data_IF_290898964419
#
_entry.id   IF_290898964419
#
_cell.length_a   1.000
_cell.length_b   1.000
_cell.length_c   1.000
_cell.angle_alpha   90.00
_cell.angle_beta   90.00
_cell.angle_gamma   90.00
#
_symmetry.space_group_name_H-M   'P 1'
#
loop_
_entity.id
_entity.type
_entity.pdbx_description
1 polymer ?
#
# COMPACT_ATOMS: atom_id res chain seq x y z
N UNK A 1 -43.38 30.75 32.77
CA UNK A 1 -43.15 30.96 31.23
C UNK A 1 -41.52 31.83 31.58
N UNK A 2 -40.62 31.98 30.81
CA UNK A 2 -39.38 32.73 29.56
C UNK A 2 -38.39 33.22 30.94
N UNK A 3 -37.29 32.93 30.82
CA UNK A 3 -36.07 32.48 29.96
C UNK A 3 -35.06 32.69 31.11
N UNK A 4 -34.64 31.31 30.67
CA UNK A 4 -33.18 30.73 29.27
C UNK A 4 -32.26 32.09 29.87
N UNK A 5 -31.15 31.84 30.58
CA UNK A 5 -29.59 31.96 30.33
C UNK A 5 -29.01 30.36 30.82
N UNK A 6 -28.45 29.82 30.37
CA UNK A 6 -26.96 29.94 29.67
C UNK A 6 -26.25 29.80 30.25
N UNK A 7 -25.05 29.02 30.02
CA UNK A 7 -23.37 29.35 31.11
C UNK A 7 -22.92 28.81 32.37
N UNK A 8 -22.95 27.78 32.68
CA UNK A 8 -22.04 27.61 33.53
C UNK A 8 -21.54 25.75 33.51
N UNK A 9 -20.36 25.97 32.99
CA UNK A 9 -19.03 24.53 33.68
C UNK A 9 -19.17 23.01 33.32
N UNK A 10 -18.78 22.73 31.53
CA UNK A 10 -18.49 21.29 31.45
C UNK A 10 -17.71 21.07 33.16
N UNK A 11 -18.32 19.51 33.11
CA UNK A 11 -18.20 18.11 34.16
C UNK A 11 -17.33 17.30 33.71
N UNK A 12 -16.58 17.03 33.73
CA UNK A 12 -15.63 15.73 32.74
C UNK A 12 -16.46 14.49 32.74
N UNK A 13 -16.32 14.21 31.61
CA UNK A 13 -16.46 12.63 31.17
C UNK A 13 -15.72 11.88 31.58
N UNK A 14 -16.59 11.09 32.86
CA UNK A 14 -15.89 9.62 32.74
C UNK A 14 -15.66 8.45 32.05
N UNK A 15 -14.91 8.67 31.57
CA UNK A 15 -14.28 8.17 30.27
C UNK A 15 -13.40 6.56 31.22
N UNK A 16 -14.31 5.62 31.63
CA UNK A 16 -13.77 4.58 31.54
C UNK A 16 -12.87 3.81 31.25
N UNK A 17 -11.77 4.17 31.50
CA UNK A 17 -10.00 3.64 31.35
C UNK A 17 -10.10 2.12 30.87
N UNK A 18 -10.38 1.81 29.83
CA UNK A 18 -10.18 0.57 29.14
C UNK A 18 -8.61 0.51 28.96
N UNK A 19 -8.01 0.20 29.97
CA UNK A 19 -6.32 0.00 29.56
C UNK A 19 -6.28 -1.29 28.89
N UNK A 20 -6.18 -1.00 27.40
CA UNK A 20 -6.03 -2.08 26.39
C UNK A 20 -4.91 -2.85 26.56
N UNK A 21 -4.64 -3.84 27.11
CA UNK A 21 -3.75 -4.91 27.20
C UNK A 21 -2.56 -4.98 26.00
N UNK A 22 -1.77 -4.11 25.53
CA UNK A 22 -0.90 -4.33 24.52
C UNK A 22 -0.11 -5.55 24.65
N UNK A 23 -0.16 -6.77 23.50
CA UNK A 23 0.20 -8.06 23.55
C UNK A 23 1.94 -7.45 23.63
N UNK A 24 2.86 -7.86 24.82
CA UNK A 24 4.58 -7.49 24.33
C UNK A 24 4.58 -8.77 23.41
N UNK A 25 5.39 -8.27 22.70
CA UNK A 25 6.49 -9.41 21.99
C UNK A 25 6.45 -9.23 20.27
N UNK A 26 6.29 -7.91 19.76
CA UNK A 26 6.94 -7.38 18.58
C UNK A 26 8.08 -6.62 18.37
N UNK A 27 9.28 -7.68 18.43
CA UNK A 27 10.70 -7.05 17.77
C UNK A 27 10.21 -5.86 16.92
N UNK A 28 10.77 -4.29 17.16
CA UNK A 28 10.93 -3.22 17.08
C UNK A 28 11.54 -3.50 15.89
N UNK A 29 10.98 -3.46 14.52
CA UNK A 29 11.11 -3.38 13.37
C UNK A 29 12.32 -2.25 13.13
N UNK A 30 13.46 -2.32 13.38
CA UNK A 30 14.95 -1.41 13.34
C UNK A 30 14.23 -1.00 11.71
N UNK A 31 14.60 0.14 11.11
CA UNK A 31 14.30 1.03 10.54
C UNK A 31 15.15 0.72 9.21
N UNK A 32 14.45 -0.74 8.54
CA UNK A 32 14.61 -1.53 7.74
C UNK A 32 15.93 -1.12 6.47
N UNK A 33 17.05 -0.95 7.11
CA UNK A 33 18.28 0.00 5.77
C UNK A 33 18.46 -0.95 5.01
N UNK A 34 17.59 -1.58 3.90
CA UNK A 34 17.17 -2.48 2.99
C UNK A 34 15.56 -2.61 2.55
N UNK A 35 15.13 -1.50 2.90
CA UNK A 35 13.95 -1.91 2.13
C UNK A 35 13.36 -2.24 0.96
N UNK A 36 14.67 -1.82 -0.15
CA UNK A 36 14.01 -2.25 -1.28
C UNK A 36 14.32 -4.09 -1.58
N UNK A 37 15.48 -3.86 -0.53
CA UNK A 37 15.50 -5.97 -1.07
C UNK A 37 14.60 -6.56 -0.34
N UNK A 38 13.98 -5.92 1.45
CA UNK A 38 13.22 -6.46 1.33
C UNK A 38 11.98 -7.34 0.70
N UNK A 39 11.52 -5.47 0.45
CA UNK A 39 10.07 -5.56 -0.66
C UNK A 39 10.34 -6.42 -2.02
N UNK A 40 11.52 -6.68 -2.24
CA UNK A 40 11.64 -7.21 -3.55
C UNK A 40 11.60 -9.14 -2.99
N UNK A 41 12.25 -9.00 -1.82
CA UNK A 41 12.31 -10.69 -1.27
C UNK A 41 10.97 -11.23 -0.94
N UNK A 42 9.92 -10.15 -0.75
CA UNK A 42 8.50 -11.00 -0.03
C UNK A 42 8.10 -10.71 -1.54
N UNK A 43 8.31 -10.08 -2.72
CA UNK A 43 7.81 -10.81 -4.60
C UNK A 43 8.29 -11.82 -4.70
N UNK A 44 9.62 -12.13 -4.22
CA UNK A 44 10.68 -13.46 -4.18
C UNK A 44 9.96 -14.68 -3.71
N UNK A 45 9.53 -14.71 -2.82
CA UNK A 45 8.94 -15.56 -1.88
C UNK A 45 7.57 -16.05 -2.71
N UNK A 46 6.82 -14.98 -3.78
CA UNK A 46 5.79 -15.55 -4.21
C UNK A 46 6.21 -16.09 -5.67
N UNK A 47 7.28 -16.03 -6.02
CA UNK A 47 7.92 -16.71 -7.34
C UNK A 47 8.05 -17.86 -7.06
N UNK A 48 9.00 -18.15 -5.89
CA UNK A 48 9.01 -19.47 -5.57
C UNK A 48 8.03 -20.69 -5.50
N UNK A 49 7.02 -20.03 -5.40
CA UNK A 49 5.72 -20.81 -5.83
C UNK A 49 5.57 -21.76 -7.38
N UNK A 50 6.36 -20.68 -8.00
CA UNK A 50 6.17 -21.54 -9.37
C UNK A 50 7.68 -21.47 -10.11
N UNK A 51 7.79 -22.79 -10.78
CA UNK A 51 9.28 -23.26 -11.44
C UNK A 51 9.54 -22.01 -12.31
N UNK A 52 10.46 -20.87 -12.56
CA UNK A 52 10.81 -20.17 -13.46
C UNK A 52 12.06 -20.58 -14.38
N UNK A 53 11.89 -19.84 -15.63
CA UNK A 53 13.18 -20.69 -16.33
C UNK A 53 14.33 -19.62 -16.06
N UNK A 54 15.88 -20.22 -16.61
CA UNK A 54 16.87 -19.22 -15.92
C UNK A 54 16.55 -18.03 -16.80
N UNK A 55 16.29 -17.42 -18.06
CA UNK A 55 15.74 -16.69 -18.65
C UNK A 55 14.59 -15.48 -17.75
N UNK A 56 13.80 -16.30 -17.34
CA UNK A 56 12.66 -15.64 -16.28
C UNK A 56 13.47 -15.30 -14.80
N UNK A 57 14.67 -15.58 -14.44
CA UNK A 57 15.20 -16.13 -12.91
C UNK A 57 16.54 -14.74 -13.70
N UNK A 58 17.25 -14.86 -14.49
CA UNK A 58 17.91 -13.55 -14.90
C UNK A 58 16.95 -12.26 -14.71
N UNK A 59 15.84 -12.08 -15.99
CA UNK A 59 14.90 -11.01 -16.03
C UNK A 59 14.49 -10.53 -14.54
N UNK A 60 14.36 -11.48 -13.76
CA UNK A 60 13.81 -11.02 -12.25
C UNK A 60 15.31 -10.97 -11.23
N UNK A 61 16.40 -10.94 -11.40
CA UNK A 61 17.31 -10.49 -10.88
C UNK A 61 17.88 -8.89 -11.16
N UNK A 62 17.62 -8.77 -12.70
CA UNK A 62 17.72 -7.38 -12.91
C UNK A 62 16.95 -6.51 -12.44
N UNK A 63 15.11 -7.08 -12.61
CA UNK A 63 14.43 -6.20 -12.24
C UNK A 63 14.43 -5.74 -10.60
N UNK A 64 14.74 -6.73 -9.84
CA UNK A 64 15.43 -6.73 -8.78
C UNK A 64 16.64 -6.03 -8.02
N UNK A 65 17.69 -5.54 -8.76
CA UNK A 65 18.58 -4.63 -9.03
C UNK A 65 18.58 -3.71 -9.17
N UNK A 66 17.37 -2.87 -9.91
CA UNK A 66 17.10 -2.37 -10.44
C UNK A 66 15.94 -0.98 -9.64
N UNK A 67 15.01 -2.12 -9.13
CA UNK A 67 14.29 -1.90 -7.89
C UNK A 67 15.19 -1.51 -6.62
N UNK A 68 15.74 -1.81 -6.30
CA UNK A 68 16.35 -1.89 -4.91
C UNK A 68 17.10 -0.48 -4.78
N UNK A 69 18.26 -0.31 -6.28
CA UNK A 69 18.56 0.91 -6.66
C UNK A 69 17.36 2.08 -6.29
N UNK A 70 16.53 2.04 -7.28
CA UNK A 70 15.25 3.21 -7.13
C UNK A 70 14.75 3.38 -5.89
N UNK A 71 14.88 2.19 -5.02
CA UNK A 71 14.28 2.30 -3.59
C UNK A 71 15.77 3.02 -2.60
N UNK A 72 16.69 2.64 -2.96
CA UNK A 72 17.68 3.39 -2.18
C UNK A 72 17.76 5.15 -2.19
N UNK A 73 17.72 5.13 -3.65
CA UNK A 73 17.81 6.59 -4.63
C UNK A 73 16.75 7.54 -3.67
N UNK A 74 15.32 6.96 -3.70
CA UNK A 74 14.58 7.16 -2.69
C UNK A 74 14.44 7.70 -1.42
N UNK A 75 15.25 6.81 -0.94
CA UNK A 75 15.87 7.34 0.48
C UNK A 75 16.46 8.59 1.03
N UNK A 76 17.96 8.17 -0.17
CA UNK A 76 18.53 9.31 -0.12
C UNK A 76 17.75 10.74 -0.60
N UNK A 77 16.41 10.78 -1.66
CA UNK A 77 15.84 12.02 -1.47
C UNK A 77 15.09 12.18 -0.97
N UNK A 78 14.89 11.45 0.53
CA UNK A 78 14.20 11.72 2.21
C UNK A 78 12.95 10.87 2.42
N UNK A 79 13.08 10.06 1.36
CA UNK A 79 11.69 9.28 1.89
C UNK A 79 12.21 8.55 2.69
N UNK A 80 12.06 8.88 4.13
CA UNK A 80 12.77 8.46 5.46
C UNK A 80 11.67 7.32 5.81
N UNK A 81 12.06 6.16 6.64
CA UNK A 81 11.61 5.38 8.02
C UNK A 81 10.00 5.97 8.33
N UNK A 82 10.71 7.49 8.64
CA UNK A 82 9.33 7.70 9.64
C UNK A 82 8.53 8.60 8.79
N UNK A 83 8.85 9.09 7.85
CA UNK A 83 8.27 9.83 6.80
C UNK A 83 6.98 8.85 6.31
N UNK A 84 7.41 7.57 6.10
CA UNK A 84 6.92 6.31 5.63
C UNK A 84 5.90 5.72 7.21
N UNK A 85 6.29 5.88 7.90
CA UNK A 85 5.72 5.70 8.93
C UNK A 85 3.99 6.75 9.51
N UNK A 86 4.44 7.79 9.18
CA UNK A 86 3.48 8.53 9.54
C UNK A 86 2.26 8.68 8.25
N UNK A 87 2.78 8.45 6.87
CA UNK A 87 1.68 7.96 6.27
C UNK A 87 1.00 6.65 6.13
N UNK A 88 1.90 6.02 6.76
CA UNK A 88 0.71 4.59 6.93
C UNK A 88 0.08 4.55 8.08
N UNK A 89 0.36 5.41 8.74
CA UNK A 89 -0.75 5.95 10.27
C UNK A 89 -1.80 7.05 9.82
N UNK A 90 -1.56 8.03 9.22
CA UNK A 90 -2.58 8.85 8.14
C UNK A 90 -3.51 7.71 7.28
N UNK A 91 -2.80 6.57 6.45
CA UNK A 91 -3.80 5.77 5.94
C UNK A 91 -4.52 5.00 6.80
N UNK A 92 -4.31 4.46 8.04
CA UNK A 92 -5.01 3.98 8.89
C UNK A 92 -6.29 4.76 9.32
N UNK A 93 -6.04 6.23 10.23
CA UNK A 93 -6.87 6.80 10.17
C UNK A 93 -7.93 7.32 8.90
N UNK A 94 -7.42 7.42 7.86
CA UNK A 94 -8.37 7.48 6.70
C UNK A 94 -9.47 6.45 6.26
N UNK A 95 -8.67 5.25 6.75
CA UNK A 95 -9.58 4.08 6.72
C UNK A 95 -10.41 3.93 8.07
N UNK A 96 -9.99 3.88 8.77
CA UNK A 96 -11.13 3.59 10.32
C UNK A 96 -12.49 5.01 9.96
N UNK A 97 -11.75 6.24 9.29
CA UNK A 97 -13.30 7.08 8.82
C UNK A 97 -13.96 7.13 7.83
N UNK A 98 -13.62 5.32 7.78
CA UNK A 98 -14.54 4.69 6.56
C UNK A 98 -14.30 5.68 5.16
N UNK A 99 -13.20 6.13 5.07
CA UNK A 99 -12.67 7.30 3.63
C UNK A 99 -12.50 5.72 2.81
N UNK A 100 -12.61 6.02 1.14
CA UNK A 100 -12.20 5.31 0.05
C UNK A 100 -11.52 5.81 -0.77
N UNK A 101 -11.23 4.97 -1.55
CA UNK A 101 -10.49 5.61 -3.16
C UNK A 101 -9.76 6.63 -2.80
N UNK A 102 -10.40 7.25 -3.81
CA UNK A 102 -9.88 9.32 -4.02
C UNK A 102 -10.18 9.63 -2.76
N UNK A 103 -11.07 9.79 -1.90
CA UNK A 103 -11.05 10.38 -0.40
C UNK A 103 -10.64 10.15 0.34
N UNK A 104 -9.82 9.08 0.36
CA UNK A 104 -9.04 8.64 1.57
C UNK A 104 -7.45 9.05 0.87
N UNK A 105 -7.55 9.26 -0.27
CA UNK A 105 -6.20 9.22 -1.16
C UNK A 105 -5.65 10.89 -1.02
N UNK A 106 -6.92 11.87 -0.93
CA UNK A 106 -7.08 13.11 -0.51
C UNK A 106 -6.38 13.53 0.62
N UNK A 107 -7.52 12.87 1.79
CA UNK A 107 -6.97 12.59 3.22
C UNK A 107 -6.07 12.59 3.49
N UNK A 108 -5.12 11.56 3.34
CA UNK A 108 -3.79 10.84 3.37
C UNK A 108 -2.79 12.62 2.79
N UNK A 109 -2.97 12.89 1.71
CA UNK A 109 -2.01 13.79 0.93
C UNK A 109 -2.08 14.91 1.99
N UNK A 110 -3.19 15.70 2.47
CA UNK A 110 -3.11 16.85 3.45
C UNK A 110 -1.92 16.80 4.18
N UNK A 111 -1.76 15.82 4.64
CA UNK A 111 -0.42 15.41 5.77
C UNK A 111 0.65 15.91 5.33
N UNK A 112 0.87 15.97 3.91
CA UNK A 112 2.07 15.74 3.46
C UNK A 112 2.79 17.18 2.60
N UNK A 113 3.80 17.72 2.49
CA UNK A 113 4.06 18.43 1.02
C UNK A 113 4.33 18.18 -0.25
N UNK A 114 3.74 18.96 -0.86
CA UNK A 114 3.88 18.48 -2.52
C UNK A 114 5.24 17.74 -2.77
N UNK A 115 6.67 17.61 -2.01
CA UNK A 115 7.96 17.47 -2.82
C UNK A 115 7.80 15.59 -1.89
N UNK A 116 6.98 15.60 -1.02
CA UNK A 116 6.95 14.15 0.19
C UNK A 116 6.06 13.27 -0.55
N UNK A 117 5.19 14.37 -1.58
CA UNK A 117 4.11 13.76 -2.48
C UNK A 117 4.70 12.89 -3.58
N UNK A 118 5.53 13.88 -3.75
CA UNK A 118 5.80 13.29 -5.20
C UNK A 118 6.75 12.32 -4.78
N UNK A 119 7.54 11.87 -3.64
CA UNK A 119 8.40 11.12 -3.50
C UNK A 119 7.80 10.14 -3.20
N UNK A 120 6.40 9.72 -2.79
CA UNK A 120 5.43 8.44 -2.37
C UNK A 120 4.99 7.89 -3.72
N UNK A 121 4.67 8.90 -4.57
CA UNK A 121 4.38 8.77 -6.14
C UNK A 121 5.62 8.53 -6.73
N UNK A 122 6.44 8.73 -7.03
CA UNK A 122 7.57 7.64 -7.29
C UNK A 122 7.57 6.29 -6.58
N UNK A 123 8.09 6.27 -5.25
CA UNK A 123 7.81 5.07 -4.59
C UNK A 123 6.93 3.59 -5.20
N UNK A 124 5.16 4.61 -5.38
CA UNK A 124 4.36 3.34 -6.07
C UNK A 124 4.63 3.05 -7.00
N UNK A 125 5.29 4.18 -8.44
CA UNK A 125 5.71 4.28 -9.23
C UNK A 125 6.88 2.92 -9.42
N UNK A 126 7.72 2.78 -8.69
CA UNK A 126 8.70 2.03 -8.88
C UNK A 126 8.18 0.05 -8.23
N UNK A 127 7.25 0.51 -7.37
CA UNK A 127 7.18 -1.13 -7.10
C UNK A 127 6.05 -1.29 -8.28
N UNK A 128 4.96 -0.46 -8.96
CA UNK A 128 4.02 -0.58 -9.64
C UNK A 128 5.04 -1.55 -11.03
N UNK A 129 6.28 -0.40 -10.85
CA UNK A 129 7.09 -1.07 -12.45
C UNK A 129 7.84 -2.30 -12.39
N UNK A 130 8.45 -3.05 -11.09
CA UNK A 130 8.49 -4.24 -10.79
C UNK A 130 7.88 -5.38 -10.80
N UNK A 131 6.21 -4.81 -10.20
CA UNK A 131 4.98 -5.75 -10.65
C UNK A 131 5.14 -6.19 -12.25
N UNK A 132 4.91 -5.14 -12.69
CA UNK A 132 4.82 -5.00 -13.84
C UNK A 132 5.67 -6.24 -14.73
N UNK A 133 7.05 -5.27 -14.60
CA UNK A 133 8.39 -6.56 -14.88
C UNK A 133 7.89 -8.28 -14.88
N UNK A 134 7.61 -8.32 -13.39
CA UNK A 134 7.07 -9.67 -13.12
C UNK A 134 6.05 -10.35 -14.07
N UNK A 135 4.85 -9.50 -14.16
CA UNK A 135 3.80 -10.04 -14.55
C UNK A 135 3.99 -10.17 -15.98
N UNK A 136 5.04 -9.60 -16.98
CA UNK A 136 5.40 -9.93 -18.21
C UNK A 136 6.21 -10.70 -18.39
N UNK A 137 7.05 -11.11 -17.18
CA UNK A 137 8.16 -12.02 -17.84
C UNK A 137 7.36 -13.73 -16.89
N UNK A 138 6.02 -13.45 -16.64
CA UNK A 138 5.61 -14.84 -16.21
C UNK A 138 4.68 -15.66 -16.98
N UNK A 139 4.13 -16.91 -17.83
CA UNK A 139 3.36 -17.17 -18.18
C UNK A 139 2.40 -17.46 -17.79
N UNK A 140 0.85 -17.10 -18.62
CA UNK A 140 -0.60 -17.43 -17.66
C UNK A 140 -0.58 -18.61 -16.88
N UNK A 141 0.34 -19.74 -17.18
CA UNK A 141 -0.10 -20.57 -16.43
C UNK A 141 0.91 -20.59 -15.46
N UNK A 142 1.77 -19.97 -15.03
CA UNK A 142 2.69 -19.54 -14.02
C UNK A 142 2.15 -18.77 -13.10
N UNK A 143 1.62 -17.47 -13.79
CA UNK A 143 0.08 -16.33 -12.96
C UNK A 143 -1.02 -17.35 -12.37
N UNK A 144 -1.33 -18.44 -13.04
CA UNK A 144 -2.32 -19.03 -12.19
C UNK A 144 -2.01 -20.43 -11.04
N UNK A 145 -0.86 -20.47 -11.15
CA UNK A 145 -0.28 -21.15 -9.66
C UNK A 145 0.02 -20.38 -8.65
N UNK A 146 0.00 -18.98 -8.69
CA UNK A 146 0.45 -18.34 -8.08
C UNK A 146 -0.78 -18.48 -6.67
N UNK A 147 -0.30 -18.29 -5.28
CA UNK A 147 -1.41 -17.62 -4.50
C UNK A 147 -2.42 -16.46 -4.75
N UNK A 148 -3.91 -17.02 -4.18
CA UNK A 148 -4.74 -16.08 -5.50
C UNK A 148 -4.88 -14.50 -5.32
N UNK A 149 -3.70 -14.00 -3.88
CA UNK A 149 -3.84 -12.85 -3.76
C UNK A 149 -3.01 -12.09 -4.91
N UNK A 150 -2.05 -13.00 -4.87
CA UNK A 150 -0.79 -12.93 -6.32
C UNK A 150 -1.31 -13.08 -7.49
N UNK A 151 -2.23 -13.85 -7.89
CA UNK A 151 -2.79 -14.62 -8.78
C UNK A 151 -3.20 -13.13 -9.81
N UNK A 152 -4.06 -12.45 -8.77
CA UNK A 152 -5.30 -11.17 -9.19
C UNK A 152 -4.72 -10.37 -9.37
N UNK A 153 -3.24 -10.16 -8.76
CA UNK A 153 -3.13 -8.76 -8.66
C UNK A 153 -1.87 -8.90 -10.14
N UNK A 154 -1.07 -9.95 -10.43
CA UNK A 154 -0.43 -10.25 -11.65
C UNK A 154 -1.27 -10.31 -12.78
N UNK A 155 -2.72 -10.86 -12.81
CA UNK A 155 -3.40 -10.68 -13.84
C UNK A 155 -4.25 -9.49 -14.35
N UNK A 156 -4.50 -8.44 -13.25
CA UNK A 156 -5.01 -6.93 -13.25
C UNK A 156 -3.63 -6.18 -13.26
N UNK A 157 -2.37 -6.39 -13.64
CA UNK A 157 -1.34 -6.04 -13.84
C UNK A 157 -0.90 -5.96 -15.49
N UNK A 158 -1.00 -7.67 -15.78
CA UNK A 158 -0.84 -7.57 -16.85
C UNK A 158 -1.91 -7.48 -17.96
N UNK A 159 -3.38 -7.49 -17.91
CA UNK A 159 -4.19 -6.53 -18.44
C UNK A 159 -3.86 -5.13 -18.38
N UNK A 160 -3.30 -4.38 -17.52
CA UNK A 160 -3.62 -3.10 -17.50
C UNK A 160 -2.33 -2.75 -18.89
N UNK A 161 -1.04 -3.29 -18.77
CA UNK A 161 0.06 -3.08 -19.25
C UNK A 161 -0.58 -3.48 -20.75
N UNK A 162 -1.39 -4.52 -21.53
CA UNK A 162 -2.18 -4.84 -21.98
C UNK A 162 -3.47 -3.88 -23.22
N UNK A 163 -3.65 -2.63 -21.81
CA UNK A 163 -4.49 -1.65 -22.17
C UNK A 163 -5.58 -2.46 -21.98
N UNK A 164 -6.40 -3.60 -21.89
CA UNK A 164 -7.38 -4.01 -21.07
C UNK A 164 -7.86 -3.72 -19.89
N UNK A 165 -7.31 -3.06 -19.10
CA UNK A 165 -7.90 -2.79 -17.89
C UNK A 165 -8.34 -1.37 -17.19
N UNK A 166 -9.49 -0.78 -18.21
CA UNK A 166 -9.99 0.30 -18.27
C UNK A 166 -11.69 -0.17 -17.69
N UNK A 167 -11.98 -1.52 -17.91
CA UNK A 167 -13.50 -1.66 -18.18
C UNK A 167 -14.48 -2.27 -16.74
N UNK A 168 -13.37 -2.43 -15.60
CA UNK A 168 -13.88 -3.48 -14.11
C UNK A 168 -13.91 -2.49 -13.06
N UNK A 169 -14.45 -1.46 -13.75
CA UNK A 169 -14.91 -0.73 -12.23
C UNK A 169 -16.44 0.37 -12.19
N UNK A 170 -17.34 -0.31 -12.47
CA UNK A 170 -18.76 -0.11 -12.45
C UNK A 170 -19.74 -0.79 -12.71
N UNK A 171 -19.96 -0.97 -11.24
CA UNK A 171 -21.00 -2.55 -11.00
C UNK A 171 -21.65 -2.33 -9.47
N UNK A 172 -21.77 -1.34 -8.81
CA UNK A 172 -22.36 -1.07 -7.80
C UNK A 172 -23.98 -1.23 -8.29
N UNK A 173 -24.63 -2.60 -8.12
CA UNK A 173 -25.95 -2.75 -8.44
C UNK A 173 -26.47 -2.00 -7.89
N UNK A 174 -26.85 -0.62 -7.80
CA UNK A 174 -27.94 0.40 -7.33
C UNK A 174 -29.27 -0.71 -7.94
N UNK A 175 -29.45 -1.59 -7.30
CA UNK A 175 -31.48 -2.15 -7.43
C UNK A 175 -31.74 -0.89 -6.42
N UNK A 176 -32.63 0.10 -6.57
CA UNK A 176 -33.36 0.71 -5.58
C UNK A 176 -34.60 0.06 -6.58
N UNK A 177 -35.22 -1.30 -5.69
CA UNK A 177 -36.41 -1.61 -5.79
C UNK A 177 -37.05 -1.13 -4.05
N UNK A 178 -37.31 0.23 -4.54
CA UNK A 178 -38.21 0.85 -3.15
C UNK A 178 -39.16 2.42 -3.59
#
# INVERSE_FOLDING_TARGET
>A
MKHLIALALIACLAASASADDKPEGKKKRGGNRNAGAWMAGNLGKTLEKVELTDEQKEKWNEAKKSFTAQVKDLREEGLTPELMKKRNDAQKEAREAGLKGKELAAKVNEGFSEEEQALFSKQQKAVRSLRGSVAGMLTPEQIESLPEQAKKQMTATKERGEGKGKGRGKGKDKKKDA
#
